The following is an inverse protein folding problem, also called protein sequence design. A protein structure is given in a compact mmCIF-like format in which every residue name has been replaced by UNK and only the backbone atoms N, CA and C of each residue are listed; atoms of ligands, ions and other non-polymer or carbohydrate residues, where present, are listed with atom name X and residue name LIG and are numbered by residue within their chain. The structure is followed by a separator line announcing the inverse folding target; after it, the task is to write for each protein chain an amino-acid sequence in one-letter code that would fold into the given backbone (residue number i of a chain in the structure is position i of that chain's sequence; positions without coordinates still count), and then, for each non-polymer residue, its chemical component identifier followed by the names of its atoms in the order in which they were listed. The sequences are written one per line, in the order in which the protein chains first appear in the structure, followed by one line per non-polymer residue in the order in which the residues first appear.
data_IF_222304587973
#
_entry.id   IF_222304587973
#
_cell.length_a   1.000
_cell.length_b   1.000
_cell.length_c   1.000
_cell.angle_alpha   90.00
_cell.angle_beta   90.00
_cell.angle_gamma   90.00
#
_symmetry.space_group_name_H-M   'P 1'
#
loop_
_entity.id
_entity.type
_entity.pdbx_description
1 polymer ?
#
# COMPACT_ATOMS: atom_id res chain seq x y z
N UNK A 1 -49.22 3.34 -32.42
CA UNK A 1 -48.17 3.10 -31.17
C UNK A 1 -47.32 2.03 -30.36
N UNK A 2 -45.81 2.37 -31.01
CA UNK A 2 -45.16 1.33 -31.26
C UNK A 2 -43.92 1.66 -29.61
N UNK A 3 -43.84 1.18 -29.10
CA UNK A 3 -43.08 1.41 -27.92
C UNK A 3 -41.82 0.49 -28.07
N UNK A 4 -40.58 1.43 -28.12
CA UNK A 4 -39.06 1.28 -28.31
C UNK A 4 -38.54 0.94 -27.47
N UNK A 5 -38.12 -0.09 -26.93
CA UNK A 5 -37.31 -0.68 -26.22
C UNK A 5 -35.40 -0.15 -25.75
N UNK A 6 -34.94 0.29 -24.96
CA UNK A 6 -33.76 0.73 -25.25
C UNK A 6 -32.69 -0.46 -25.24
N UNK A 7 -31.63 -0.68 -25.35
CA UNK A 7 -30.39 -1.19 -25.99
C UNK A 7 -30.05 -1.66 -24.82
N UNK A 8 -29.63 -2.56 -23.98
CA UNK A 8 -29.09 -3.48 -23.61
C UNK A 8 -27.43 -3.78 -23.81
N UNK A 9 -26.52 -2.98 -23.57
CA UNK A 9 -25.17 -3.40 -23.92
C UNK A 9 -24.16 -1.98 -23.12
N UNK A 10 -24.23 -2.40 -21.51
CA UNK A 10 -23.57 -2.15 -20.54
C UNK A 10 -21.58 -2.89 -21.19
N UNK A 11 -21.07 -2.42 -22.10
CA UNK A 11 -19.65 -2.20 -21.82
C UNK A 11 -18.95 -1.49 -20.55
N UNK A 12 -18.56 -2.35 -20.31
CA UNK A 12 -17.54 -2.31 -18.87
C UNK A 12 -16.45 -1.57 -19.37
N UNK A 13 -16.54 -0.42 -19.83
CA UNK A 13 -15.00 0.60 -19.63
C UNK A 13 -13.86 0.16 -18.57
N UNK A 14 -13.28 -0.74 -18.48
CA UNK A 14 -11.82 -0.92 -17.86
C UNK A 14 -11.16 0.34 -18.16
N UNK A 15 -11.25 1.08 -17.21
CA UNK A 15 -9.79 2.41 -17.39
C UNK A 15 -8.53 1.63 -17.46
N UNK A 16 -8.49 2.10 -18.82
CA UNK A 16 -6.52 1.66 -19.22
C UNK A 16 -5.88 2.51 -18.49
N UNK A 17 -5.62 2.82 -17.26
CA UNK A 17 -4.60 3.81 -16.74
C UNK A 17 -2.72 3.37 -17.20
N UNK A 18 -3.20 3.09 -18.54
CA UNK A 18 -1.80 2.81 -19.43
C UNK A 18 -1.27 3.83 -20.43
N UNK A 19 -2.04 4.94 -20.28
CA UNK A 19 -1.76 6.29 -20.58
C UNK A 19 0.01 7.10 -20.08
N UNK A 20 1.08 6.85 -20.85
CA UNK A 20 2.35 7.28 -21.20
C UNK A 20 2.77 8.18 -20.03
N UNK A 21 3.51 7.60 -19.18
CA UNK A 21 4.46 8.76 -18.06
C UNK A 21 5.47 8.91 -18.84
N UNK A 22 5.72 10.12 -19.76
CA UNK A 22 7.17 10.42 -19.96
C UNK A 22 6.70 12.23 -19.09
N UNK A 23 7.92 12.07 -18.31
CA UNK A 23 7.82 13.53 -17.69
C UNK A 23 7.63 13.48 -15.65
N UNK A 24 8.40 14.50 -15.34
CA UNK A 24 8.58 14.53 -13.80
C UNK A 24 7.06 14.33 -13.16
N UNK A 25 6.41 14.81 -13.19
CA UNK A 25 5.12 15.07 -12.81
C UNK A 25 4.69 13.41 -12.50
N UNK A 26 4.64 12.71 -11.23
CA UNK A 26 4.06 11.95 -10.73
C UNK A 26 2.53 12.18 -10.69
N UNK A 27 1.69 11.37 -11.36
CA UNK A 27 0.39 11.59 -11.34
C UNK A 27 0.39 11.14 -9.30
N UNK A 28 -0.54 12.57 -8.77
CA UNK A 28 -0.79 11.93 -7.17
C UNK A 28 -1.99 11.27 -7.42
N UNK A 29 -2.32 9.82 -6.87
CA UNK A 29 -3.39 9.21 -6.93
C UNK A 29 -3.86 9.86 -5.50
N UNK A 30 -5.03 9.89 -4.44
CA UNK A 30 -5.46 10.04 -3.49
C UNK A 30 -6.08 8.69 -3.19
N UNK A 31 -5.87 8.04 -1.86
CA UNK A 31 -6.38 6.90 -1.84
C UNK A 31 -7.44 7.33 -0.44
N UNK A 32 -8.54 7.21 -0.07
CA UNK A 32 -9.42 6.93 1.22
C UNK A 32 -9.30 6.17 1.92
N UNK A 33 -8.54 5.96 2.59
CA UNK A 33 -8.36 4.63 3.65
C UNK A 33 -9.50 3.84 4.04
N UNK A 34 -9.87 2.54 4.01
CA UNK A 34 -11.24 2.07 4.07
C UNK A 34 -10.73 1.00 5.87
N UNK A 35 -9.46 0.31 5.34
CA UNK A 35 -9.31 -0.89 6.07
C UNK A 35 -8.05 -0.78 5.76
N UNK A 36 -6.80 -1.60 7.09
CA UNK A 36 -5.44 -2.06 6.88
C UNK A 36 -5.75 -3.24 6.81
N UNK A 37 -4.98 -4.10 6.40
CA UNK A 37 -4.85 -5.54 5.90
C UNK A 37 -4.34 -6.25 7.14
N UNK A 38 -2.83 -5.20 7.09
CA UNK A 38 -1.63 -6.57 7.81
C UNK A 38 -0.49 -5.12 7.68
N UNK A 39 0.72 -5.13 8.30
CA UNK A 39 1.63 -3.77 8.68
C UNK A 39 2.26 -3.29 7.29
N UNK A 40 1.80 -3.22 5.92
CA UNK A 40 2.54 -2.96 4.56
C UNK A 40 1.39 -2.83 3.94
N UNK A 41 -0.17 -3.74 3.92
CA UNK A 41 -0.99 -3.28 3.18
C UNK A 41 -1.97 -2.80 3.95
N UNK A 42 -3.29 -1.84 2.97
CA UNK A 42 -4.28 -1.51 2.99
C UNK A 42 -5.06 -1.50 1.87
N UNK A 43 -6.55 -1.29 2.17
CA UNK A 43 -7.13 -1.06 0.94
C UNK A 43 -7.94 0.47 0.90
N UNK A 44 -8.51 0.98 0.31
CA UNK A 44 -9.35 2.56 0.55
C UNK A 44 -10.05 2.23 -1.70
N UNK A 45 -10.40 3.45 -1.30
CA UNK A 45 -11.37 3.67 -2.57
C UNK A 45 -10.53 5.52 -3.23
N UNK A 46 -9.41 5.21 -4.39
CA UNK A 46 -9.18 5.79 -5.08
C UNK A 46 -10.14 7.15 -5.38
N UNK A 47 -9.67 8.43 -5.55
CA UNK A 47 -10.02 9.32 -5.80
C UNK A 47 -9.33 9.94 -6.52
N UNK A 48 -9.86 9.94 -8.15
CA UNK A 48 -9.09 10.67 -9.13
C UNK A 48 -9.32 12.18 -9.05
N UNK A 49 -8.38 12.63 -9.20
CA UNK A 49 -8.31 14.23 -9.01
C UNK A 49 -8.55 14.70 -10.47
N UNK A 50 -9.81 14.89 -10.94
CA UNK A 50 -10.39 15.02 -12.54
C UNK A 50 -9.99 16.70 -13.09
N UNK A 51 -8.92 17.32 -11.95
CA UNK A 51 -9.11 18.79 -12.51
C UNK A 51 -7.90 18.57 -13.51
N UNK A 52 -7.18 17.32 -13.92
CA UNK A 52 -6.04 17.22 -14.87
C UNK A 52 -6.89 15.87 -16.11
N UNK A 53 -7.78 15.42 -15.78
CA UNK A 53 -8.67 14.57 -16.50
C UNK A 53 -9.81 14.93 -17.16
N UNK A 54 -9.98 16.56 -17.47
CA UNK A 54 -11.06 16.97 -17.95
C UNK A 54 -11.72 16.29 -19.53
N UNK A 55 -12.73 15.43 -19.11
CA UNK A 55 -13.12 15.30 -20.64
C UNK A 55 -14.25 15.87 -20.70
N UNK A 56 -14.61 16.73 -21.68
CA UNK A 56 -15.67 16.92 -21.67
C UNK A 56 -17.07 16.36 -21.87
N UNK A 57 -17.23 15.00 -22.15
CA UNK A 57 -18.07 14.21 -22.40
C UNK A 57 -18.48 13.79 -21.17
N UNK A 58 -17.51 13.64 -20.19
CA UNK A 58 -18.13 12.48 -18.90
C UNK A 58 -18.48 13.34 -17.83
N UNK A 59 -19.91 13.29 -17.26
CA UNK A 59 -20.84 13.73 -16.35
C UNK A 59 -19.30 13.47 -14.94
N UNK A 60 -18.82 14.96 -14.31
CA UNK A 60 -18.17 15.11 -13.55
C UNK A 60 -18.62 14.82 -11.91
N UNK A 61 -19.72 14.38 -11.97
CA UNK A 61 -20.49 13.22 -10.57
C UNK A 61 -19.75 12.05 -10.74
N UNK A 62 -19.49 11.08 -11.80
CA UNK A 62 -19.66 9.88 -12.04
C UNK A 62 -18.56 9.41 -12.08
N UNK A 63 -17.88 10.42 -10.81
CA UNK A 63 -16.50 9.26 -10.40
C UNK A 63 -16.98 8.02 -9.89
N UNK A 64 -16.12 7.05 -10.65
CA UNK A 64 -16.62 5.30 -10.37
C UNK A 64 -15.44 5.19 -8.88
N UNK A 65 -15.42 5.60 -7.83
CA UNK A 65 -14.52 4.82 -6.64
C UNK A 65 -14.47 3.72 -6.99
N UNK A 66 -12.84 3.31 -7.41
CA UNK A 66 -12.27 1.87 -7.55
C UNK A 66 -11.68 1.87 -6.25
N UNK A 67 -12.28 0.36 -5.66
CA UNK A 67 -11.39 -0.08 -4.92
C UNK A 67 -10.09 -0.65 -5.03
N UNK A 68 -8.91 -0.66 -4.26
CA UNK A 68 -7.96 -1.17 -4.45
C UNK A 68 -6.97 -1.37 -3.47
N UNK A 69 -6.62 -2.50 -3.59
CA UNK A 69 -5.67 -2.62 -2.59
C UNK A 69 -3.99 -2.36 -2.97
N UNK A 70 -3.43 -1.83 -1.89
CA UNK A 70 -2.39 -1.08 -1.89
C UNK A 70 -1.22 -1.91 -1.05
N UNK A 71 -0.25 -2.15 -1.37
CA UNK A 71 1.10 -2.50 -0.76
C UNK A 71 2.41 -1.82 -0.59
N UNK A 72 2.97 -1.65 0.48
CA UNK A 72 3.77 -0.47 0.42
C UNK A 72 4.99 -0.78 -0.21
N UNK A 73 5.59 -0.08 -0.99
CA UNK A 73 6.62 0.01 -1.61
C UNK A 73 7.76 -0.33 -0.80
N UNK A 74 8.92 -0.93 -0.80
CA UNK A 74 10.30 -1.22 -0.30
C UNK A 74 10.03 -1.76 1.08
N UNK A 75 9.16 -2.12 1.81
CA UNK A 75 9.10 -2.21 3.12
C UNK A 75 8.21 -3.81 3.09
N UNK A 76 8.58 -4.75 4.37
CA UNK A 76 8.17 -6.25 4.38
C UNK A 76 7.58 -6.04 5.93
N UNK A 77 6.44 -5.93 5.93
CA UNK A 77 6.36 -6.01 7.90
C UNK A 77 5.98 -7.68 8.04
N UNK A 78 5.46 -7.76 9.43
CA UNK A 78 5.62 -8.74 9.92
C UNK A 78 4.36 -9.51 9.72
N UNK A 79 3.84 -10.67 9.55
CA UNK A 79 2.60 -11.38 9.18
C UNK A 79 1.70 -11.40 10.29
N UNK A 80 0.56 -11.53 10.23
CA UNK A 80 -0.35 -11.76 11.53
C UNK A 80 -0.14 -13.10 12.13
N UNK A 81 0.18 -13.32 13.19
CA UNK A 81 0.37 -13.75 13.90
C UNK A 81 2.08 -14.65 14.18
N UNK A 82 2.94 -13.61 12.97
CA UNK A 82 4.10 -13.37 13.49
C UNK A 82 4.59 -12.74 14.46
N UNK A 83 5.61 -12.49 15.11
CA UNK A 83 5.91 -11.64 16.34
C UNK A 83 5.86 -9.94 16.27
N UNK A 84 5.47 -9.32 16.63
CA UNK A 84 5.44 -8.14 16.49
C UNK A 84 4.23 -7.83 15.10
N UNK A 85 3.65 -8.27 14.47
CA UNK A 85 2.74 -8.46 13.17
C UNK A 85 1.49 -7.74 13.76
N UNK A 86 0.99 -7.77 15.21
CA UNK A 86 -0.16 -6.91 15.18
C UNK A 86 0.00 -5.76 15.80
N UNK A 87 1.17 -5.76 16.19
CA UNK A 87 1.47 -4.07 16.31
C UNK A 87 1.86 -3.35 15.49
N UNK A 88 2.70 -3.65 14.70
CA UNK A 88 2.79 -3.43 12.92
C UNK A 88 1.61 -3.06 12.23
N UNK A 89 0.80 -3.67 11.94
CA UNK A 89 -0.51 -3.70 11.77
C UNK A 89 -1.56 -2.42 12.48
N UNK A 90 -1.52 -2.48 13.82
CA UNK A 90 -2.32 -1.53 14.49
C UNK A 90 -1.46 -0.22 14.64
N UNK A 91 -0.10 0.10 14.28
CA UNK A 91 1.02 1.23 13.98
C UNK A 91 -0.05 1.70 12.75
N UNK A 92 0.45 0.77 11.64
CA UNK A 92 -0.35 1.58 10.73
C UNK A 92 -1.67 1.65 10.37
N UNK A 93 -2.48 1.43 11.25
CA UNK A 93 -3.83 1.60 11.21
C UNK A 93 -4.19 2.96 12.16
N UNK A 94 -3.43 3.28 12.77
CA UNK A 94 -3.51 4.64 13.86
C UNK A 94 -2.58 5.45 12.48
N UNK A 95 -1.88 5.35 11.77
CA UNK A 95 -0.97 6.37 10.95
C UNK A 95 -1.90 6.82 9.84
N UNK A 96 -3.12 5.80 9.30
CA UNK A 96 -3.78 6.38 8.17
C UNK A 96 -4.79 5.83 7.75
N UNK A 97 -5.78 4.78 9.13
CA UNK A 97 -7.19 4.24 8.63
C UNK A 97 -8.00 5.60 9.15
N UNK A 98 -9.11 5.55 7.78
CA UNK A 98 -9.76 6.76 8.12
C UNK A 98 -9.67 8.16 6.80
N UNK A 99 -7.93 7.96 6.95
CA UNK A 99 -7.43 9.08 6.13
C UNK A 99 -7.30 9.23 5.07
N UNK A 100 -6.96 10.25 3.82
CA UNK A 100 -6.75 10.15 2.59
C UNK A 100 -5.52 10.27 2.50
N UNK A 101 -4.70 8.92 1.46
CA UNK A 101 -3.38 8.81 1.72
C UNK A 101 -3.05 9.33 -0.01
N UNK A 102 -2.09 9.90 -0.31
CA UNK A 102 -1.38 9.97 -1.34
C UNK A 102 -0.54 8.81 -1.49
N UNK A 103 -0.78 8.37 -3.52
CA UNK A 103 0.18 7.09 -3.80
C UNK A 103 1.15 7.57 -4.74
N UNK A 104 2.46 7.16 -4.85
CA UNK A 104 3.50 7.18 -5.78
C UNK A 104 3.00 5.56 -6.50
N UNK A 105 2.29 5.18 -7.54
CA UNK A 105 1.96 4.36 -7.79
C UNK A 105 3.24 3.74 -8.94
N UNK A 106 3.55 2.60 -8.91
CA UNK A 106 4.48 2.08 -9.74
C UNK A 106 4.40 0.70 -10.48
N UNK A 107 3.81 -0.31 -9.72
CA UNK A 107 3.07 -1.38 -10.63
C UNK A 107 1.91 -2.37 -9.79
N UNK A 108 1.64 -2.85 -10.61
CA UNK A 108 0.84 -4.17 -10.01
C UNK A 108 1.64 -5.48 -10.03
N UNK A 109 1.38 -6.56 -8.47
CA UNK A 109 2.05 -7.38 -7.90
C UNK A 109 1.05 -8.66 -8.98
N UNK A 110 1.28 -9.85 -8.65
CA UNK A 110 0.39 -10.81 -9.65
C UNK A 110 -0.66 -11.20 -8.51
N UNK A 111 -0.89 -10.51 -7.69
CA UNK A 111 -2.24 -10.64 -6.67
C UNK A 111 -3.18 -9.36 -6.94
N UNK A 112 -2.62 -8.74 -8.15
CA UNK A 112 -3.82 -7.66 -8.38
C UNK A 112 -3.29 -6.43 -7.38
N UNK A 113 -2.89 -6.65 -6.11
CA UNK A 113 -2.21 -4.92 -5.48
C UNK A 113 -1.43 -4.30 -6.15
N UNK A 114 -1.70 -2.80 -5.61
CA UNK A 114 -0.87 -2.07 -6.14
C UNK A 114 0.43 -1.62 -5.38
N UNK A 115 1.56 -1.66 -6.26
CA UNK A 115 2.55 -1.36 -5.11
C UNK A 115 3.19 0.13 -5.75
N UNK A 116 2.85 0.62 -3.92
CA UNK A 116 2.95 2.39 -3.80
C UNK A 116 3.91 2.71 -2.91
N UNK A 117 4.63 4.15 -2.84
CA UNK A 117 4.70 4.94 -2.04
C UNK A 117 3.76 5.19 -1.45
N UNK A 118 3.37 5.60 -0.31
CA UNK A 118 2.06 5.95 0.37
C UNK A 118 2.80 7.14 1.41
N UNK A 119 1.92 8.22 1.13
CA UNK A 119 2.13 9.10 1.94
C UNK A 119 0.97 9.75 2.76
N UNK A 120 1.26 10.54 4.37
CA UNK A 120 0.23 11.07 5.00
C UNK A 120 0.70 12.23 4.77
N UNK A 121 0.15 14.06 4.61
CA UNK A 121 0.56 15.37 5.46
C UNK A 121 1.79 15.00 4.86
N UNK A 122 2.54 14.43 3.92
CA UNK A 122 3.84 14.68 3.22
C UNK A 122 4.71 13.77 3.69
N UNK A 123 4.15 13.08 4.26
CA UNK A 123 5.54 11.90 5.76
C UNK A 123 4.93 10.56 4.48
N UNK A 124 6.46 9.85 4.27
CA UNK A 124 6.61 8.42 4.33
C UNK A 124 5.95 7.64 5.14
N UNK A 125 4.76 6.61 4.59
CA UNK A 125 4.52 5.88 5.73
C UNK A 125 5.49 5.09 5.64
N UNK A 126 6.35 4.73 4.84
CA UNK A 126 7.31 3.67 4.83
C UNK A 126 8.17 3.50 5.93
N UNK A 127 8.46 4.58 5.30
CA UNK A 127 10.06 5.50 6.30
C UNK A 127 9.67 5.36 7.75
N UNK A 128 8.55 5.78 8.23
CA UNK A 128 7.87 5.62 9.64
C UNK A 128 7.49 4.39 9.93
N UNK A 129 7.08 3.49 9.41
CA UNK A 129 7.32 1.80 9.29
C UNK A 129 8.98 1.40 10.27
N UNK A 130 9.78 1.47 8.89
CA UNK A 130 11.17 1.65 9.71
C UNK A 130 11.75 2.13 10.33
N UNK A 131 11.57 3.09 10.66
CA UNK A 131 11.86 4.23 11.96
C UNK A 131 11.55 3.67 13.26
N UNK A 132 9.92 3.24 13.08
CA UNK A 132 9.24 2.30 14.36
C UNK A 132 10.39 1.23 14.53
N UNK A 133 11.04 0.70 13.75
CA UNK A 133 11.38 -0.69 13.44
C UNK A 133 10.26 -1.77 13.56
N UNK A 134 8.74 -1.22 12.90
CA UNK A 134 7.74 -2.28 12.77
C UNK A 134 8.02 -2.87 11.15
N UNK A 135 9.22 -2.56 10.54
CA UNK A 135 9.26 -3.47 9.09
C UNK A 135 10.41 -3.76 8.87
N UNK A 136 10.84 -4.44 7.90
CA UNK A 136 12.39 -4.32 7.01
C UNK A 136 11.97 -3.78 6.32
N UNK A 137 13.39 -3.44 5.63
CA UNK A 137 13.69 -2.63 4.40
C UNK A 137 13.75 -3.98 3.52
N UNK A 138 12.73 -4.13 2.39
CA UNK A 138 12.66 -5.14 1.52
C UNK A 138 14.02 -4.81 0.43
N UNK A 139 14.94 -4.74 0.51
CA UNK A 139 16.58 -4.54 -0.39
C UNK A 139 16.27 -5.38 -1.72
N UNK A 140 15.79 -6.09 -1.71
CA UNK A 140 15.61 -7.11 -2.73
C UNK A 140 14.51 -6.37 -3.95
N UNK A 141 14.17 -5.21 -3.19
CA UNK A 141 12.73 -4.80 -4.53
C UNK A 141 12.90 -3.58 -4.13
N UNK A 142 13.66 -2.88 -3.31
CA UNK A 142 13.62 -0.93 -3.41
C UNK A 142 15.52 -1.06 -2.66
N UNK A 143 15.92 -0.30 -3.22
CA UNK A 143 17.63 0.17 -3.36
C UNK A 143 17.81 1.26 -2.16
N UNK A 144 16.40 1.63 -1.63
CA UNK A 144 16.69 3.13 -1.07
C UNK A 144 17.42 3.24 -0.19
N UNK A 145 18.74 4.19 -0.47
CA UNK A 145 19.22 4.73 0.89
C UNK A 145 18.74 4.82 1.94
N UNK A 146 17.87 5.80 2.02
CA UNK A 146 17.32 6.06 2.97
C UNK A 146 16.10 5.41 4.40
N UNK A 147 16.17 4.48 3.34
CA UNK A 147 15.05 3.14 4.18
C UNK A 147 16.14 2.22 4.65
N UNK A 148 17.16 1.85 4.46
CA UNK A 148 18.02 0.92 4.64
C UNK A 148 19.03 2.06 5.88
N UNK A 149 19.09 3.23 5.79
CA UNK A 149 19.63 3.94 7.26
C UNK A 149 18.07 4.14 8.09
N UNK A 150 17.38 4.28 7.72
CA UNK A 150 16.19 3.98 9.12
C UNK A 150 16.33 2.70 9.72
N UNK A 151 16.06 1.49 8.70
CA UNK A 151 16.25 0.14 9.37
C UNK A 151 17.29 0.28 10.64
N UNK A 152 18.79 0.65 10.10
CA UNK A 152 20.00 0.77 10.79
C UNK A 152 19.41 1.40 12.07
N UNK A 153 19.12 2.38 11.97
CA UNK A 153 18.85 3.37 13.18
C UNK A 153 17.99 2.41 13.94
N UNK A 154 16.88 1.93 13.33
CA UNK A 154 15.63 1.21 14.23
C UNK A 154 16.41 0.07 14.93
N UNK A 155 17.54 -1.28 14.05
CA UNK A 155 18.21 -1.94 14.55
C UNK A 155 19.37 -0.99 16.17
N UNK A 156 19.93 -0.04 15.39
CA UNK A 156 21.06 0.14 16.50
C UNK A 156 20.15 0.86 17.99
N UNK A 157 19.48 1.18 18.23
CA UNK A 157 17.79 1.56 19.13
C UNK A 157 17.46 0.71 19.99
N UNK A 158 17.30 -0.53 19.17
CA UNK A 158 16.41 -1.54 19.78
C UNK A 158 15.17 -1.37 19.69
N UNK A 159 14.29 -0.80 18.27
CA UNK A 159 13.10 -0.63 18.17
C UNK A 159 12.31 -1.27 17.55
N UNK A 160 10.77 -1.17 18.29
CA UNK A 160 10.17 -2.46 17.82
C UNK A 160 10.53 -3.53 17.94
N UNK A 161 10.45 -4.65 16.21
CA UNK A 161 11.24 -6.13 16.07
C UNK A 161 12.35 -5.79 16.68
N UNK A 162 13.33 -4.98 17.21
CA UNK A 162 14.94 -5.23 17.26
C UNK A 162 14.75 -5.04 18.70
N UNK A 163 13.83 -5.12 19.07
CA UNK A 163 14.31 -5.17 20.93
C UNK A 163 14.14 -6.85 21.64
N UNK A 164 13.88 -7.45 20.52
CA UNK A 164 14.70 -8.68 20.97
C UNK A 164 15.14 -9.54 19.78
N UNK A 165 15.51 -10.70 20.09
CA UNK A 165 16.21 -11.89 18.87
C UNK A 165 15.74 -12.71 18.55
N UNK A 166 13.86 -13.00 18.74
CA UNK A 166 12.91 -13.25 17.66
C UNK A 166 12.17 -12.87 16.48
N UNK A 167 12.80 -11.68 16.20
CA UNK A 167 12.68 -10.78 15.44
C UNK A 167 13.12 -12.02 13.64
N UNK A 168 12.34 -12.66 13.23
CA UNK A 168 12.62 -13.14 11.73
C UNK A 168 11.67 -12.36 10.69
N UNK A 169 12.39 -12.47 9.97
CA UNK A 169 11.97 -11.66 8.58
C UNK A 169 10.95 -12.44 7.87
N UNK A 170 9.90 -11.33 7.06
CA UNK A 170 8.11 -11.88 6.53
C UNK A 170 8.79 -12.94 5.48
N UNK A 171 9.80 -12.63 4.67
CA UNK A 171 9.67 -14.15 3.47
C UNK A 171 10.84 -14.97 4.40
N UNK A 172 10.98 -15.48 5.29
CA UNK A 172 11.82 -16.30 5.86
C UNK A 172 10.11 -17.03 6.69
N UNK A 173 9.71 -16.30 7.47
CA UNK A 173 8.26 -16.98 8.30
C UNK A 173 8.02 -16.78 6.94
N UNK A 174 7.22 -16.79 5.79
CA UNK A 174 6.51 -17.67 4.67
C UNK A 174 7.28 -18.82 4.63
N UNK A 175 8.68 -19.04 4.58
CA UNK A 175 8.99 -20.42 3.96
C UNK A 175 8.68 -21.37 5.59
N UNK A 176 8.30 -21.21 6.59
CA UNK A 176 8.82 -22.11 8.26
C UNK A 176 7.59 -22.81 7.88
N UNK A 177 7.57 -23.84 8.10
CA UNK A 177 5.92 -25.15 8.83
C UNK A 177 5.72 -24.54 9.52
N UNK A 178 4.58 -25.12 9.93
CA UNK A 178 3.62 -24.54 11.09
C UNK A 178 4.28 -24.79 12.60
N UNK A 179 5.06 -26.14 12.31
CA UNK A 179 5.65 -26.13 13.72
C UNK A 179 7.19 -25.68 13.99
N UNK A 180 7.52 -24.65 12.90
CA UNK A 180 8.65 -23.32 13.47
C UNK A 180 8.17 -22.66 13.86
N UNK A 181 6.82 -22.18 13.36
CA UNK A 181 6.22 -20.66 13.78
C UNK A 181 5.81 -20.98 15.20
N UNK A 182 5.63 -21.96 15.47
CA UNK A 182 5.04 -21.90 17.17
C UNK A 182 6.19 -21.75 17.68
N UNK A 183 7.36 -21.92 17.58
CA UNK A 183 8.27 -21.61 18.34
C UNK A 183 8.96 -20.23 18.89
N UNK A 184 8.34 -19.66 17.63
CA UNK A 184 8.47 -18.47 17.90
C UNK A 184 7.30 -16.80 18.04
N UNK A 185 6.11 -17.76 18.92
CA UNK A 185 5.17 -17.14 19.47
C UNK A 185 5.31 -16.44 20.59
#
# INVERSE_FOLDING_TARGET
MTESRPPKGGSRLTANVTGCLSGSDSVKVFLKVSRVIDGDTFEGRMTVNTKEAYNPGVNPWMVQLTKIVVRINGIDAPERGQYYGDVATLHLHWLISGKAVGLKLKQRDMYGRWIATAFHDGVDIGAEMLKEGLAWHYKEVDGNPHYAQLEAEAKLAGLGLWCDDRAVPPWEWRRMSKYERDAYR
#
